data_IF_510193783100
#
_entry.id   IF_510193783100
#
_cell.length_a   1.000
_cell.length_b   1.000
_cell.length_c   1.000
_cell.angle_alpha   90.00
_cell.angle_beta   90.00
_cell.angle_gamma   90.00
#
_symmetry.space_group_name_H-M   'P 1'
#
loop_
_entity.id
_entity.type
_entity.pdbx_description
1 polymer ?
#
# COMPACT_ATOMS: atom_id res chain seq x y z
N UNK A 1 -52.36 -35.06 -37.19
CA UNK A 1 -51.20 -35.21 -37.10
C UNK A 1 -49.85 -33.30 -37.73
N UNK A 2 -49.34 -33.59 -36.82
CA UNK A 2 -47.30 -33.53 -36.96
C UNK A 2 -47.15 -32.84 -38.21
N UNK A 3 -46.90 -31.47 -37.65
CA UNK A 3 -45.72 -31.13 -38.55
C UNK A 3 -44.52 -30.19 -37.34
N UNK A 4 -43.37 -30.46 -37.26
CA UNK A 4 -42.38 -29.76 -36.28
C UNK A 4 -41.42 -29.22 -37.35
N UNK A 5 -40.81 -28.33 -36.79
CA UNK A 5 -39.83 -27.31 -37.52
C UNK A 5 -39.26 -26.48 -36.29
N UNK A 6 -38.00 -27.32 -36.36
CA UNK A 6 -36.93 -26.50 -35.49
C UNK A 6 -36.37 -25.74 -36.89
N UNK A 7 -35.88 -24.36 -36.17
CA UNK A 7 -34.27 -24.00 -36.41
C UNK A 7 -34.39 -22.18 -35.41
N UNK A 8 -33.77 -21.60 -34.80
CA UNK A 8 -32.52 -21.66 -35.22
C UNK A 8 -31.95 -21.18 -33.67
N UNK A 9 -30.96 -21.60 -33.44
CA UNK A 9 -29.89 -21.44 -31.72
C UNK A 9 -28.73 -20.40 -32.71
N UNK A 10 -28.72 -19.14 -32.02
CA UNK A 10 -27.83 -17.98 -32.04
C UNK A 10 -28.15 -17.15 -30.97
N UNK A 11 -27.15 -16.89 -29.97
CA UNK A 11 -26.05 -15.75 -29.94
C UNK A 11 -25.59 -15.59 -28.92
N UNK A 12 -24.68 -15.50 -28.36
CA UNK A 12 -23.32 -15.78 -27.76
C UNK A 12 -22.86 -16.34 -26.59
N UNK A 13 -22.62 -16.59 -26.03
CA UNK A 13 -21.25 -17.37 -25.28
C UNK A 13 -20.30 -16.31 -24.98
N UNK A 14 -20.83 -15.21 -24.17
CA UNK A 14 -19.57 -14.64 -23.12
C UNK A 14 -18.70 -15.21 -22.83
N UNK A 15 -17.66 -15.75 -23.02
CA UNK A 15 -16.69 -16.43 -22.18
C UNK A 15 -16.26 -14.82 -22.48
N UNK A 16 -15.86 -14.01 -21.11
CA UNK A 16 -15.73 -13.03 -20.79
C UNK A 16 -14.67 -14.07 -20.12
N UNK A 17 -12.88 -14.81 -20.52
CA UNK A 17 -11.93 -15.02 -20.24
C UNK A 17 -11.72 -13.59 -19.14
N UNK A 18 -11.74 -14.07 -18.10
CA UNK A 18 -11.25 -13.24 -16.92
C UNK A 18 -10.01 -12.98 -16.80
N UNK A 19 -9.15 -11.68 -17.41
CA UNK A 19 -7.68 -11.74 -17.92
C UNK A 19 -7.17 -12.50 -16.05
N UNK A 20 -6.45 -13.70 -17.10
CA UNK A 20 -5.43 -14.30 -15.97
C UNK A 20 -5.28 -13.24 -14.81
N UNK A 21 -5.16 -13.06 -13.87
CA UNK A 21 -4.36 -12.07 -13.08
C UNK A 21 -3.00 -12.58 -13.11
N UNK A 22 -2.22 -11.28 -14.18
CA UNK A 22 -0.44 -12.31 -14.13
C UNK A 22 0.16 -12.41 -12.74
N UNK A 23 0.45 -13.50 -12.68
CA UNK A 23 1.24 -13.84 -11.87
C UNK A 23 2.45 -13.07 -11.68
N UNK A 24 2.29 -12.30 -10.19
CA UNK A 24 3.38 -11.26 -10.55
C UNK A 24 4.18 -11.99 -10.27
N UNK A 25 5.27 -11.68 -11.26
CA UNK A 25 6.63 -12.22 -10.75
C UNK A 25 7.51 -11.49 -9.25
N UNK A 26 7.35 -12.39 -8.30
CA UNK A 26 7.29 -11.99 -7.00
C UNK A 26 9.24 -11.94 -6.62
N UNK A 27 9.87 -12.24 -7.98
CA UNK A 27 11.52 -11.52 -7.81
C UNK A 27 11.97 -9.98 -7.90
N UNK A 28 10.26 -9.80 -8.23
CA UNK A 28 11.47 -7.68 -8.93
C UNK A 28 10.34 -6.79 -7.69
N UNK A 29 11.17 -6.42 -7.02
CA UNK A 29 10.60 -5.44 -6.18
C UNK A 29 10.09 -4.09 -6.90
N UNK A 30 8.96 -3.48 -6.81
CA UNK A 30 7.98 -2.30 -7.44
C UNK A 30 8.00 -1.33 -6.12
N UNK A 31 7.93 0.33 -6.37
CA UNK A 31 7.01 1.17 -5.79
C UNK A 31 6.10 1.57 -5.91
N UNK A 32 5.27 1.72 -4.81
CA UNK A 32 4.17 1.29 -4.72
C UNK A 32 3.36 2.76 -4.71
N UNK A 33 4.14 3.57 -5.13
CA UNK A 33 3.84 5.04 -5.39
C UNK A 33 3.68 5.71 -7.12
N UNK A 34 4.47 4.54 -7.83
CA UNK A 34 4.83 4.58 -9.35
C UNK A 34 5.67 5.28 -9.83
N UNK A 35 6.44 6.15 -8.72
CA UNK A 35 7.05 7.74 -8.98
C UNK A 35 8.41 6.60 -8.89
N UNK A 36 9.21 5.43 -8.84
CA UNK A 36 10.59 4.97 -8.50
C UNK A 36 11.03 5.06 -7.06
N UNK A 37 11.73 4.64 -6.35
CA UNK A 37 12.38 4.55 -5.47
C UNK A 37 13.58 5.61 -5.37
N UNK A 38 13.10 6.60 -3.99
CA UNK A 38 14.71 7.79 -4.14
C UNK A 38 14.03 8.86 -4.70
N UNK A 39 12.83 8.98 -5.62
CA UNK A 39 12.68 10.30 -5.80
C UNK A 39 12.10 11.33 -5.25
N UNK A 40 12.26 12.41 -4.98
CA UNK A 40 11.48 13.36 -4.13
C UNK A 40 10.19 13.68 -5.04
N UNK A 41 9.07 13.59 -4.14
CA UNK A 41 7.92 13.63 -4.33
C UNK A 41 7.13 14.21 -3.35
N UNK A 42 5.43 14.60 -3.76
CA UNK A 42 4.53 15.06 -3.36
C UNK A 42 3.51 14.26 -3.47
N UNK A 43 3.04 13.77 -1.73
CA UNK A 43 1.84 12.94 -1.76
C UNK A 43 0.88 13.49 -1.08
N UNK A 44 -0.78 13.41 -1.41
CA UNK A 44 -1.48 13.89 -0.97
C UNK A 44 -2.92 12.76 -0.14
N UNK A 45 -3.61 12.57 0.74
CA UNK A 45 -3.57 11.53 1.71
C UNK A 45 -4.54 11.85 2.35
N UNK A 46 -4.92 10.66 3.11
CA UNK A 46 -4.87 10.38 4.75
C UNK A 46 -4.50 10.12 5.76
N UNK A 47 -3.99 10.65 6.97
CA UNK A 47 -3.28 10.02 7.89
C UNK A 47 -4.24 8.86 8.20
N UNK A 48 -3.78 7.40 8.47
CA UNK A 48 -4.39 6.31 8.68
C UNK A 48 -3.53 5.57 9.75
N UNK A 49 -4.32 5.74 11.61
CA UNK A 49 -3.09 4.88 12.49
C UNK A 49 -3.50 3.62 12.72
N UNK A 50 -2.78 2.65 13.13
CA UNK A 50 -3.47 1.24 12.91
C UNK A 50 -4.56 1.23 14.28
N UNK A 51 -5.53 0.89 14.44
CA UNK A 51 -6.47 0.76 15.21
C UNK A 51 -6.02 -0.40 16.60
N UNK A 52 -6.22 -0.10 17.86
CA UNK A 52 -5.89 -0.69 19.07
C UNK A 52 -5.41 -2.14 18.82
N UNK A 53 -4.07 -2.97 18.33
CA UNK A 53 -3.62 -4.01 18.99
C UNK A 53 -2.68 -3.92 20.07
N UNK A 54 -2.87 -4.33 21.00
CA UNK A 54 -2.16 -4.46 22.47
C UNK A 54 -0.74 -4.11 23.15
N UNK A 55 -0.09 -3.86 21.75
CA UNK A 55 1.75 -3.86 22.04
C UNK A 55 2.24 -2.29 21.83
N UNK A 56 3.08 -2.60 22.67
CA UNK A 56 3.47 -0.74 23.00
C UNK A 56 4.28 -0.33 21.02
N UNK A 57 4.61 -1.59 20.49
CA UNK A 57 5.05 -1.62 18.87
C UNK A 57 4.32 -0.84 18.11
N UNK A 58 2.98 -1.44 18.53
CA UNK A 58 1.66 -0.64 17.37
C UNK A 58 1.13 0.52 17.05
N UNK A 59 1.26 1.08 18.24
CA UNK A 59 1.02 2.92 18.45
C UNK A 59 2.23 3.87 17.63
N UNK A 60 2.85 2.95 17.22
CA UNK A 60 4.19 4.02 15.79
C UNK A 60 4.37 4.13 14.73
N UNK A 61 2.98 3.04 14.29
CA UNK A 61 2.84 2.86 12.68
C UNK A 61 1.95 3.69 12.08
N UNK A 62 2.60 5.07 11.60
CA UNK A 62 2.72 6.18 11.58
C UNK A 62 2.24 5.79 9.64
N UNK A 63 0.46 5.56 9.65
CA UNK A 63 0.29 5.43 7.97
C UNK A 63 -0.50 6.64 7.39
N UNK A 64 -0.38 6.40 6.20
CA UNK A 64 -1.17 7.01 5.16
C UNK A 64 -1.73 6.60 4.04
N UNK A 65 -3.01 6.55 3.88
CA UNK A 65 -3.73 6.57 2.87
C UNK A 65 -3.35 7.00 1.65
N UNK A 66 -2.69 7.02 0.76
CA UNK A 66 -2.51 8.02 -0.36
C UNK A 66 -3.17 7.97 -1.61
N UNK A 67 -3.84 9.51 -1.97
CA UNK A 67 -4.52 9.20 -3.12
C UNK A 67 -4.65 9.55 -4.52
N UNK A 68 -2.92 10.69 -4.51
CA UNK A 68 -2.35 11.40 -5.38
C UNK A 68 -1.20 11.23 -4.67
N UNK A 69 -0.67 11.46 -6.34
CA UNK A 69 1.29 12.06 -6.17
C UNK A 69 1.42 13.17 -7.43
N UNK A 70 1.84 13.99 -6.81
CA UNK A 70 2.21 14.99 -7.64
C UNK A 70 0.84 15.67 -8.05
N UNK A 71 0.70 15.42 -9.66
CA UNK A 71 -0.32 16.10 -10.10
C UNK A 71 -1.46 14.99 -10.60
N UNK A 72 -1.06 13.78 -10.38
CA UNK A 72 -1.57 12.11 -10.57
C UNK A 72 -2.43 11.20 -9.42
N UNK A 73 -3.85 11.74 -9.66
CA UNK A 73 -4.88 11.05 -8.98
C UNK A 73 -4.14 9.14 -8.94
N UNK A 74 -4.38 8.78 -7.70
CA UNK A 74 -4.21 6.98 -8.23
C UNK A 74 -5.29 6.55 -8.49
N UNK A 75 -5.06 5.47 -9.20
CA UNK A 75 -6.28 4.99 -9.72
C UNK A 75 -7.21 3.94 -8.49
N UNK A 76 -6.36 3.03 -7.77
CA UNK A 76 -6.57 2.61 -6.30
C UNK A 76 -5.74 3.52 -5.08
N UNK A 77 -6.47 4.10 -3.98
CA UNK A 77 -5.67 4.31 -2.60
C UNK A 77 -4.35 3.56 -2.28
N UNK A 78 -3.23 4.11 -1.91
CA UNK A 78 -2.62 3.57 -1.40
C UNK A 78 -2.08 3.25 -0.26
N UNK A 79 -2.05 2.50 0.90
CA UNK A 79 -1.47 2.44 2.71
C UNK A 79 -0.03 2.40 2.59
N UNK A 80 0.30 3.27 2.81
CA UNK A 80 2.14 3.32 2.82
C UNK A 80 2.22 4.02 4.44
N UNK A 81 3.23 3.27 4.54
CA UNK A 81 4.38 3.59 6.09
C UNK A 81 4.94 4.49 5.99
N UNK A 82 4.65 5.78 6.68
CA UNK A 82 5.41 7.07 7.25
C UNK A 82 6.83 7.07 7.99
N UNK A 83 7.57 7.35 7.22
CA UNK A 83 9.38 7.70 8.39
C UNK A 83 9.52 9.06 8.80
N UNK A 84 9.88 9.39 9.23
CA UNK A 84 10.19 10.87 10.06
C UNK A 84 11.64 11.20 10.39
N UNK A 85 12.47 11.64 10.02
CA UNK A 85 14.12 12.23 10.71
C UNK A 85 13.77 12.36 12.18
N UNK A 86 14.24 11.98 13.01
CA UNK A 86 14.43 12.23 14.42
C UNK A 86 14.56 13.69 14.39
N UNK A 87 16.09 14.05 13.71
CA UNK A 87 16.89 15.53 13.72
C UNK A 87 15.85 16.65 12.81
N UNK A 88 14.38 15.82 12.51
CA UNK A 88 14.02 16.85 11.46
C UNK A 88 12.88 17.59 12.22
N UNK A 89 12.15 16.76 13.28
CA UNK A 89 10.84 17.51 14.15
C UNK A 89 9.70 17.93 13.60
N UNK A 90 9.99 16.94 12.45
CA UNK A 90 8.37 16.85 11.39
C UNK A 90 7.09 16.01 12.58
N UNK A 91 6.39 16.97 12.87
CA UNK A 91 5.09 16.64 13.66
C UNK A 91 3.66 16.18 12.44
N UNK A 92 3.83 14.85 12.47
CA UNK A 92 2.52 14.35 11.67
C UNK A 92 1.41 14.36 11.98
N UNK A 93 0.21 14.68 11.54
CA UNK A 93 -1.11 15.09 11.90
C UNK A 93 -2.00 13.91 12.26
N UNK A 94 -3.03 14.13 13.62
CA UNK A 94 -3.79 12.62 14.18
C UNK A 94 -4.14 12.25 13.20
N UNK A 95 -4.39 10.69 13.68
CA UNK A 95 -5.71 10.17 12.73
C UNK A 95 -6.57 10.35 11.56
N UNK A 96 -7.10 10.23 10.86
CA UNK A 96 -7.79 10.69 9.79
C UNK A 96 -7.65 12.00 9.14
N UNK A 97 -6.97 12.57 9.54
CA UNK A 97 -6.62 13.98 8.91
C UNK A 97 -5.99 14.01 7.53
N UNK A 98 -6.46 14.67 6.82
CA UNK A 98 -6.28 15.11 5.23
C UNK A 98 -5.16 15.83 4.94
N UNK A 99 -3.41 15.40 4.37
CA UNK A 99 -2.26 15.88 4.53
C UNK A 99 -1.87 15.74 3.36
N UNK A 100 -0.80 16.90 2.98
CA UNK A 100 0.29 17.02 2.10
C UNK A 100 1.59 17.04 2.54
N UNK A 101 1.96 16.17 1.51
CA UNK A 101 3.49 15.55 2.33
C UNK A 101 4.79 15.47 1.45
N UNK A 102 5.64 16.24 1.60
CA UNK A 102 6.98 16.13 0.26
C UNK A 102 7.82 14.91 1.15
N UNK A 103 8.47 14.25 0.44
CA UNK A 103 9.66 13.17 0.55
C UNK A 103 9.83 12.09 -0.61
N UNK A 104 10.24 11.02 -0.04
CA UNK A 104 10.46 9.79 -1.38
C UNK A 104 10.33 8.56 -0.51
N UNK A 105 9.91 8.43 -1.81
CA UNK A 105 9.90 6.37 -1.57
C UNK A 105 10.79 5.88 -1.36
N UNK A 106 11.11 5.04 -0.27
CA UNK A 106 12.25 4.17 0.11
C UNK A 106 11.72 2.67 0.49
N UNK A 107 12.33 1.53 0.89
CA UNK A 107 11.78 0.41 1.78
C UNK A 107 13.07 -0.19 2.00
N UNK A 108 12.70 -1.29 3.24
CA UNK A 108 13.16 -2.00 3.51
C UNK A 108 12.97 -3.56 3.73
N UNK A 109 14.28 -4.63 3.92
CA UNK A 109 14.02 -5.72 4.18
C UNK A 109 13.43 -5.88 5.55
N UNK A 110 11.99 -6.67 6.09
CA UNK A 110 11.55 -7.09 7.21
C UNK A 110 11.39 -8.38 7.43
N UNK A 111 10.80 -9.00 8.73
CA UNK A 111 11.05 -10.27 8.82
C UNK A 111 12.46 -11.50 9.01
N UNK A 112 12.21 -12.64 9.16
CA UNK A 112 13.32 -13.43 9.53
C UNK A 112 13.06 -14.44 8.02
N UNK A 113 13.78 -14.81 7.40
CA UNK A 113 14.17 -15.87 5.96
C UNK A 113 13.75 -17.11 6.75
N UNK A 114 12.76 -17.55 6.27
CA UNK A 114 12.05 -18.79 6.62
C UNK A 114 13.56 -20.33 7.19
N UNK A 115 14.48 -20.04 6.44
CA UNK A 115 15.71 -20.97 7.01
C UNK A 115 16.47 -20.64 7.78
N UNK A 116 16.29 -19.32 8.48
CA UNK A 116 17.47 -18.71 9.20
C UNK A 116 17.33 -19.47 10.42
N UNK A 117 16.70 -20.17 10.93
CA UNK A 117 16.62 -21.43 12.71
C UNK A 117 16.98 -22.70 11.90
N UNK A 118 17.31 -22.88 10.88
CA UNK A 118 17.92 -24.50 10.68
C UNK A 118 18.75 -25.14 11.74
N UNK A 119 19.82 -24.52 12.18
CA UNK A 119 20.81 -24.39 13.22
C UNK A 119 20.14 -24.27 14.86
N UNK A 120 19.15 -22.95 14.81
CA UNK A 120 18.97 -22.55 16.21
C UNK A 120 17.79 -22.81 16.63
N UNK A 121 17.41 -22.39 17.72
CA UNK A 121 16.23 -22.36 17.91
C UNK A 121 14.68 -21.22 17.35
N UNK A 122 13.83 -21.60 17.18
CA UNK A 122 12.95 -20.51 16.34
C UNK A 122 12.29 -19.93 17.22
N UNK A 123 12.53 -18.59 17.03
CA UNK A 123 11.82 -17.56 17.65
C UNK A 123 10.58 -17.01 17.07
N UNK A 124 8.97 -16.71 17.48
CA UNK A 124 8.50 -15.57 17.30
C UNK A 124 8.40 -14.44 16.21
N UNK A 125 8.25 -14.64 14.92
CA UNK A 125 9.25 -13.60 13.90
C UNK A 125 8.17 -13.93 12.85
N UNK A 126 7.88 -12.50 12.19
CA UNK A 126 7.44 -12.42 10.98
C UNK A 126 7.48 -12.90 9.63
N UNK A 127 7.40 -13.55 8.40
CA UNK A 127 7.58 -13.65 7.48
C UNK A 127 8.76 -13.01 6.36
N UNK A 128 10.04 -12.92 6.10
CA UNK A 128 10.82 -12.22 5.39
C UNK A 128 10.07 -11.64 4.20
N UNK A 129 9.93 -10.24 4.33
CA UNK A 129 9.62 -9.23 3.02
C UNK A 129 9.67 -8.21 2.80
N UNK A 130 9.89 -7.19 1.93
CA UNK A 130 9.85 -5.95 1.66
C UNK A 130 8.84 -5.40 1.97
N UNK A 131 9.02 -4.57 3.03
CA UNK A 131 7.98 -3.29 3.13
C UNK A 131 8.54 -1.64 2.02
N UNK A 132 7.65 -0.64 1.33
CA UNK A 132 7.72 0.30 1.11
C UNK A 132 7.01 1.35 1.82
N UNK A 133 8.20 2.11 2.14
CA UNK A 133 8.22 3.38 3.14
C UNK A 133 8.06 4.56 2.70
N UNK A 134 7.61 5.53 3.37
CA UNK A 134 7.63 7.39 2.41
C UNK A 134 8.23 7.57 3.44
N UNK A 135 9.51 8.34 3.07
CA UNK A 135 10.78 9.07 4.18
C UNK A 135 9.95 10.56 3.93
N UNK A 136 9.37 11.01 4.95
CA UNK A 136 8.95 12.43 4.84
C UNK A 136 9.87 13.23 5.24
N UNK A 137 10.11 14.28 3.92
CA UNK A 137 11.32 15.68 4.86
C UNK A 137 10.59 17.18 4.78
N UNK A 138 9.34 16.84 4.38
CA UNK A 138 8.23 18.44 4.81
C UNK A 138 7.10 18.15 4.78
N UNK A 139 6.30 18.49 5.70
CA UNK A 139 4.84 18.57 5.89
C UNK A 139 4.17 20.01 5.29
N UNK A 140 3.70 20.00 4.38
CA UNK A 140 3.20 20.70 3.21
C UNK A 140 2.17 21.77 3.75
N UNK A 141 0.68 20.32 4.03
CA UNK A 141 -0.25 21.18 4.31
C UNK A 141 -0.82 19.99 5.74
N UNK A 142 -1.36 20.34 6.21
CA UNK A 142 -2.84 19.52 7.09
C UNK A 142 -4.10 20.07 7.11
N UNK A 143 -5.24 19.42 6.80
CA UNK A 143 -6.43 20.18 7.02
C UNK A 143 -7.25 19.34 8.70
N UNK A 144 -8.31 19.78 8.78
CA UNK A 144 -8.79 19.15 9.96
C UNK A 144 -8.95 18.26 10.09
N UNK A 145 -8.61 17.23 11.09
CA UNK A 145 -9.62 15.70 11.30
C UNK A 145 -11.00 15.93 11.14
N UNK A 146 -11.14 14.72 10.38
CA UNK A 146 -13.21 14.81 9.71
C UNK A 146 -13.12 14.15 11.22
N UNK A 147 -14.43 15.10 12.34
CA UNK A 147 -14.86 14.33 13.88
C UNK A 147 -15.63 13.04 13.00
N UNK A 148 -15.05 11.56 12.89
CA UNK A 148 -16.10 10.46 12.64
C UNK A 148 -17.47 10.10 14.27
#
# INVERSE_FOLDING_TARGET
MKYVLATGAILLAFCNSLPAADKEDLSVIRPLLGHGFGNIIEIEGRMKYAEKANSKAWRKQKRMIVHKVGDRKLEQPVMITLETFSFAGILLPDNGTPVRLRGYETGRFGGIPGKAFVDIPQVATTNFHFESVFQVTKLLEAGKAAQE
#
